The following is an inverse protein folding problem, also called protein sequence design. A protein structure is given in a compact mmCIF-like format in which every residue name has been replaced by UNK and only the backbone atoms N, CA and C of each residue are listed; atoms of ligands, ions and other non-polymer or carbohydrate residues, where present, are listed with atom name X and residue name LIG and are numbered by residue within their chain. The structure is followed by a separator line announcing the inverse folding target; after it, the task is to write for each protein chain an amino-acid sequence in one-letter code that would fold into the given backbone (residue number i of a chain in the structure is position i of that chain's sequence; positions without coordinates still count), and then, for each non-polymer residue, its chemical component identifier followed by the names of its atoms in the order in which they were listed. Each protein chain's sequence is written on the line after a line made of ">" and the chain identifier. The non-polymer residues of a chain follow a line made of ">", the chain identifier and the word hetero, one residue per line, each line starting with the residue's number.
data_IF_945335549081
#
_entry.id   IF_945335549081
#
_cell.length_a   1.000
_cell.length_b   1.000
_cell.length_c   1.000
_cell.angle_alpha   90.00
_cell.angle_beta   90.00
_cell.angle_gamma   90.00
#
_symmetry.space_group_name_H-M   'P 1'
#
loop_
_entity.id
_entity.type
_entity.pdbx_description
1 polymer ?
#
# COMPACT_ATOMS: atom_id res chain seq x y z
N UNK A 1 17.37 25.54 5.94
CA UNK A 1 16.12 24.75 6.05
C UNK A 1 17.60 23.07 6.69
N UNK A 2 17.32 22.90 7.34
CA UNK A 2 17.71 21.01 7.58
C UNK A 2 16.94 20.06 6.75
N UNK A 3 17.71 18.77 6.43
CA UNK A 3 16.96 17.57 5.41
C UNK A 3 15.55 16.72 6.73
N UNK A 4 16.11 16.86 8.24
CA UNK A 4 14.91 16.86 9.07
C UNK A 4 13.66 17.50 9.09
N UNK A 5 14.09 18.92 9.45
CA UNK A 5 12.70 20.05 9.16
C UNK A 5 11.81 19.24 7.79
N UNK A 6 12.28 19.57 6.67
CA UNK A 6 11.46 18.83 5.68
C UNK A 6 10.67 17.76 5.94
N UNK A 7 11.59 16.50 6.02
CA UNK A 7 11.03 15.23 6.19
C UNK A 7 9.58 15.30 7.52
N UNK A 8 10.05 16.36 8.61
CA UNK A 8 9.05 16.47 9.18
C UNK A 8 7.68 17.03 9.12
N UNK A 9 8.22 18.09 8.28
CA UNK A 9 6.98 19.02 7.56
C UNK A 9 6.10 17.80 6.32
N UNK A 10 6.74 17.37 5.48
CA UNK A 10 6.11 16.16 4.57
C UNK A 10 5.59 15.35 5.62
N UNK A 11 5.52 14.89 6.67
CA UNK A 11 4.96 13.79 7.28
C UNK A 11 4.04 14.23 8.14
N UNK A 12 3.91 15.52 8.57
CA UNK A 12 3.17 16.01 8.97
C UNK A 12 1.86 16.31 7.95
N UNK A 13 2.34 17.27 6.64
CA UNK A 13 0.94 16.93 5.84
C UNK A 13 0.56 16.08 5.23
N UNK A 14 1.13 15.13 5.01
CA UNK A 14 0.52 13.66 4.95
C UNK A 14 -0.39 12.74 5.80
N UNK A 15 0.00 13.18 7.50
CA UNK A 15 -0.56 12.72 8.35
C UNK A 15 -2.05 13.23 8.17
N UNK A 16 -2.07 14.72 8.39
CA UNK A 16 -3.25 15.18 8.32
C UNK A 16 -4.16 15.35 6.99
N UNK A 17 -3.99 15.04 6.12
CA UNK A 17 -4.43 14.78 4.76
C UNK A 17 -4.99 13.32 4.83
N UNK A 18 -4.78 12.29 5.55
CA UNK A 18 -4.88 10.91 5.64
C UNK A 18 -5.76 10.81 6.65
N UNK A 19 -5.97 11.67 7.73
CA UNK A 19 -6.99 12.38 9.15
C UNK A 19 -8.06 13.05 8.06
N UNK A 20 -7.88 13.43 7.57
CA UNK A 20 -9.40 14.75 7.05
C UNK A 20 -9.86 13.76 5.51
N UNK A 21 -9.46 12.47 5.32
CA UNK A 21 -9.70 12.10 4.21
C UNK A 21 -10.56 10.37 5.16
N UNK A 22 -10.30 10.09 6.11
CA UNK A 22 -10.62 8.50 6.40
C UNK A 22 -10.61 8.54 8.09
N UNK A 23 -10.28 9.81 8.57
CA UNK A 23 -10.21 10.14 10.13
C UNK A 23 -9.01 9.35 10.72
N UNK A 24 -8.05 8.45 10.37
CA UNK A 24 -6.60 8.25 10.73
C UNK A 24 -5.68 8.43 10.12
N UNK A 25 -4.46 8.78 10.72
CA UNK A 25 -3.27 8.89 10.53
C UNK A 25 -2.33 7.59 9.28
N UNK A 26 -1.27 8.22 8.82
CA UNK A 26 -0.55 6.80 7.84
C UNK A 26 -0.68 5.59 8.86
N UNK A 27 -0.02 5.71 9.92
CA UNK A 27 0.53 4.70 10.41
C UNK A 27 -0.70 3.84 11.20
N UNK A 28 -1.63 4.72 11.53
CA UNK A 28 -3.23 4.06 11.93
C UNK A 28 -3.71 3.02 11.20
N UNK A 29 -3.91 3.93 9.71
CA UNK A 29 -3.98 3.02 8.57
C UNK A 29 -3.31 1.93 8.39
N UNK A 30 -2.04 1.62 8.02
CA UNK A 30 -1.14 0.35 8.64
C UNK A 30 -1.29 -0.57 9.31
N UNK A 31 -1.41 -0.03 10.50
CA UNK A 31 -1.82 -0.73 11.16
C UNK A 31 -2.84 -1.12 11.60
N UNK A 32 -4.58 -0.79 11.48
CA UNK A 32 -5.86 -1.25 11.64
C UNK A 32 -5.74 -2.48 10.34
N UNK A 33 -5.44 -1.83 8.94
CA UNK A 33 -5.71 -2.50 7.90
C UNK A 33 -5.10 -3.58 7.35
N UNK A 34 -3.84 -3.63 7.78
CA UNK A 34 -2.85 -4.52 7.63
C UNK A 34 -3.23 -6.18 8.03
N UNK A 35 -3.80 -7.13 7.48
CA UNK A 35 -4.40 -8.11 8.33
C UNK A 35 -4.10 -9.66 7.40
N UNK A 36 -3.29 -10.76 7.44
CA UNK A 36 -2.73 -11.55 7.19
C UNK A 36 -3.63 -12.35 6.72
N UNK A 37 -4.75 -12.67 7.14
CA UNK A 37 -6.33 -13.53 7.14
C UNK A 37 -6.52 -12.98 6.15
N UNK A 38 -6.55 -11.68 5.56
CA UNK A 38 -7.41 -10.86 4.12
C UNK A 38 -6.66 -11.61 3.02
N UNK A 39 -7.85 -11.05 2.19
CA UNK A 39 -7.56 -10.93 0.23
C UNK A 39 -6.14 -9.71 0.56
N UNK A 40 -4.85 -10.31 -0.43
CA UNK A 40 -3.45 -9.24 -0.27
C UNK A 40 -3.22 -8.91 0.50
N UNK A 41 -3.69 -9.11 1.63
CA UNK A 41 -3.65 -8.93 3.49
C UNK A 41 -4.50 -7.49 3.59
N UNK A 42 -5.08 -6.95 2.80
CA UNK A 42 -5.81 -5.96 2.77
C UNK A 42 -5.54 -4.58 1.73
N UNK A 43 -4.21 -5.06 1.09
CA UNK A 43 -3.54 -4.19 0.35
C UNK A 43 -4.94 -4.04 -0.93
N UNK A 44 -4.89 -2.47 -1.57
CA UNK A 44 -5.52 -2.50 -2.43
C UNK A 44 -4.40 -2.12 -3.75
N UNK A 45 -3.35 -1.61 -3.85
CA UNK A 45 -2.24 -1.71 -4.76
C UNK A 45 -0.91 -1.78 -3.86
N UNK A 46 -0.04 -2.74 -4.92
CA UNK A 46 1.28 -2.31 -4.71
C UNK A 46 2.52 -2.51 -5.78
N UNK A 47 3.37 -2.60 -5.57
CA UNK A 47 4.87 -1.92 -6.72
C UNK A 47 4.47 -3.56 -7.69
N UNK A 48 3.78 -4.48 -7.73
CA UNK A 48 3.89 -5.07 -8.64
C UNK A 48 2.68 -5.80 -8.96
N UNK A 49 1.47 -4.80 -8.87
CA UNK A 49 0.01 -5.63 -8.29
C UNK A 49 -0.25 -6.54 -9.30
N UNK A 50 0.02 -6.54 -10.74
CA UNK A 50 -0.54 -6.89 -12.19
C UNK A 50 -0.34 -8.27 -12.25
N UNK A 51 1.29 -8.75 -11.46
CA UNK A 51 1.85 -10.08 -11.60
C UNK A 51 3.06 -10.09 -10.32
N UNK A 52 3.01 -9.84 -9.22
CA UNK A 52 3.81 -10.16 -9.04
C UNK A 52 3.29 -9.95 -7.39
N UNK A 53 4.37 -10.76 -6.28
CA UNK A 53 3.64 -11.21 -4.95
C UNK A 53 4.05 -9.60 -3.88
N UNK A 54 3.40 -9.56 -2.97
CA UNK A 54 3.62 -8.45 -1.94
C UNK A 54 4.61 -8.73 -1.56
N UNK A 55 5.38 -7.75 -1.61
CA UNK A 55 6.82 -7.27 -1.30
C UNK A 55 6.86 -6.66 0.06
N UNK A 56 7.89 -7.23 1.22
CA UNK A 56 7.62 -6.77 2.26
C UNK A 56 8.02 -5.01 2.82
N UNK A 57 8.32 -4.27 2.07
CA UNK A 57 8.41 -2.83 1.85
C UNK A 57 6.86 -2.94 1.55
N UNK A 58 6.23 -2.91 0.66
CA UNK A 58 4.76 -2.51 0.27
C UNK A 58 3.82 -2.48 1.64
N UNK A 59 3.93 -3.34 2.28
CA UNK A 59 2.96 -3.27 3.83
C UNK A 59 3.38 -2.35 4.41
N UNK A 60 4.50 -1.24 3.99
CA UNK A 60 4.62 -0.28 5.57
C UNK A 60 3.68 0.87 4.96
N UNK A 61 3.50 0.92 3.45
CA UNK A 61 2.64 1.85 2.96
C UNK A 61 1.59 2.17 3.16
N UNK A 62 0.79 3.05 3.63
CA UNK A 62 -0.43 3.54 4.11
C UNK A 62 -1.27 3.81 2.68
N UNK A 63 -0.89 4.00 2.09
CA UNK A 63 -1.33 4.36 0.50
C UNK A 63 -1.76 3.00 0.06
N UNK A 64 -1.28 1.90 0.29
CA UNK A 64 -1.47 0.38 -0.49
C UNK A 64 -2.97 0.00 0.47
N UNK A 65 -3.18 0.46 1.00
CA UNK A 65 -4.00 0.54 1.88
C UNK A 65 -5.81 1.02 1.57
N UNK A 66 -5.63 2.00 1.11
CA UNK A 66 -6.63 3.00 0.69
C UNK A 66 -7.45 2.71 -0.68
N UNK A 67 -8.98 2.41 -0.01
CA UNK A 67 -9.63 2.69 -1.36
C UNK A 67 -9.57 3.33 -2.58
N UNK A 68 -10.10 2.63 -3.55
CA UNK A 68 -10.08 3.46 -5.33
C UNK A 68 -10.60 5.33 -4.34
N UNK A 69 -12.00 5.04 -4.00
CA UNK A 69 -12.58 6.22 -3.48
C UNK A 69 -11.45 7.11 -2.22
N UNK A 70 -10.73 6.58 -1.55
CA UNK A 70 -9.98 7.41 -0.81
C UNK A 70 -8.81 7.83 -0.94
N UNK A 71 -8.23 6.94 -2.28
CA UNK A 71 -7.39 7.28 -2.91
C UNK A 71 -7.49 8.49 -4.17
N UNK A 72 -8.74 8.30 -4.47
CA UNK A 72 -9.17 9.98 -5.54
C UNK A 72 -9.56 10.98 -4.54
N UNK A 73 -10.12 10.93 -3.26
CA UNK A 73 -10.53 12.11 -1.88
C UNK A 73 -8.99 12.82 -2.44
N UNK A 74 -7.92 12.03 -1.30
CA UNK A 74 -6.97 12.63 -1.14
C UNK A 74 -6.12 13.11 -2.02
N UNK A 75 -6.52 12.48 -3.57
CA UNK A 75 -5.68 13.37 -4.37
C UNK A 75 -6.18 14.13 -5.14
N UNK A 76 -7.51 14.57 -4.94
CA UNK A 76 -8.39 15.83 -4.84
C UNK A 76 -8.13 16.66 -4.29
N UNK A 77 -7.87 16.48 -2.86
CA UNK A 77 -7.44 17.32 -1.29
C UNK A 77 -6.30 17.90 -1.66
N UNK A 78 -5.06 17.01 -1.75
CA UNK A 78 -3.64 17.23 -2.45
C UNK A 78 -3.56 18.22 -3.56
N UNK A 79 -4.20 18.16 -4.50
CA UNK A 79 -4.15 19.05 -5.95
C UNK A 79 -4.64 20.12 -5.35
N UNK A 80 -5.77 20.28 -4.63
CA UNK A 80 -6.34 21.72 -4.65
C UNK A 80 -5.47 22.55 -3.80
N UNK A 81 -4.83 21.57 -2.95
CA UNK A 81 -4.17 22.46 -1.89
C UNK A 81 -2.82 23.14 -2.34
N UNK A 82 -1.93 22.19 -3.64
CA UNK A 82 -1.08 22.81 -4.61
C UNK A 82 -1.70 23.70 -5.43
N UNK A 83 -2.90 23.90 -5.86
CA UNK A 83 -3.52 24.83 -6.97
C UNK A 83 -3.50 26.04 -5.81
N UNK A 84 -3.31 26.30 -4.39
CA UNK A 84 -3.11 27.06 -3.48
C UNK A 84 -1.77 28.04 -3.22
N UNK A 85 -1.23 26.43 -3.25
CA UNK A 85 0.41 27.07 -3.33
C UNK A 85 0.81 27.75 -4.48
N UNK A 86 0.59 26.91 -5.40
CA UNK A 86 1.33 27.78 -6.92
C UNK A 86 0.19 29.27 -6.99
N UNK A 87 -0.74 29.77 -6.37
CA UNK A 87 -1.30 30.93 -7.33
C UNK A 87 -0.30 31.46 -6.14
N UNK A 88 0.38 31.43 -4.77
CA UNK A 88 0.74 32.29 -3.74
C UNK A 88 1.92 32.60 -4.04
N UNK A 89 2.67 31.17 -4.81
CA UNK A 89 4.19 31.50 -5.36
C UNK A 89 4.15 32.42 -6.29
N UNK A 90 3.31 32.32 -7.45
CA UNK A 90 2.85 33.10 -8.95
C UNK A 90 2.75 34.74 -8.05
N UNK A 91 1.87 35.02 -6.89
CA UNK A 91 1.96 36.59 -6.47
C UNK A 91 3.02 36.77 -5.43
N UNK A 92 4.28 36.19 -5.39
CA UNK A 92 5.65 36.17 -4.79
C UNK A 92 5.27 36.32 -3.33
N UNK A 93 4.39 35.68 -2.59
CA UNK A 93 3.68 35.72 -1.29
C UNK A 93 5.50 35.13 -0.62
N UNK A 94 6.04 35.27 -0.12
CA UNK A 94 6.69 34.73 0.91
C UNK A 94 6.27 33.56 1.77
N UNK A 95 6.22 32.41 1.74
CA UNK A 95 5.86 31.53 3.13
C UNK A 95 6.81 30.21 3.63
N UNK A 96 6.92 30.36 4.73
CA UNK A 96 7.64 29.32 5.58
C UNK A 96 6.58 28.04 5.44
N UNK A 97 7.72 26.88 5.81
CA UNK A 97 7.00 25.67 6.25
C UNK A 97 6.04 25.42 7.37
N UNK A 98 5.77 26.55 8.33
CA UNK A 98 5.05 26.74 9.11
C UNK A 98 3.74 27.50 9.03
N UNK A 99 3.86 28.47 7.90
CA UNK A 99 3.22 29.41 7.47
C UNK A 99 2.24 28.26 6.76
N UNK A 100 2.52 27.08 5.68
CA UNK A 100 1.87 25.86 5.14
C UNK A 100 1.20 25.55 5.91
N UNK A 101 1.75 24.79 6.89
CA UNK A 101 1.23 23.70 7.57
C UNK A 101 0.54 24.59 8.81
N UNK A 102 -0.33 25.93 9.08
CA UNK A 102 -1.21 26.51 9.52
C UNK A 102 -2.36 26.76 8.54
N UNK A 103 -2.12 27.18 6.92
CA UNK A 103 -2.76 27.20 6.06
C UNK A 103 -3.16 26.07 5.69
N UNK A 104 -2.63 24.87 5.81
CA UNK A 104 -3.46 23.65 5.46
C UNK A 104 -4.67 23.24 6.53
N UNK A 105 -4.59 23.96 7.69
CA UNK A 105 -5.29 23.04 8.92
C UNK A 105 -6.87 23.80 8.25
N UNK A 106 -6.53 25.23 8.07
CA UNK A 106 -7.45 26.35 7.46
C UNK A 106 -8.60 25.85 6.29
N UNK A 107 -7.02 25.02 5.20
CA UNK A 107 -7.80 25.04 4.34
C UNK A 107 -8.75 23.49 4.20
N UNK A 108 -7.85 22.35 5.54
CA UNK A 108 -8.87 21.14 5.64
C UNK A 108 -10.45 21.70 6.26
N UNK A 109 -10.25 23.05 7.30
CA UNK A 109 -11.48 22.96 7.87
C UNK A 109 -12.45 23.65 6.80
N UNK A 110 -12.32 24.86 6.17
CA UNK A 110 -12.81 24.85 4.79
C UNK A 110 -13.63 24.37 4.19
N UNK A 111 -13.07 22.42 4.08
CA UNK A 111 -13.51 21.59 3.30
C UNK A 111 -14.61 20.47 4.25
N UNK A 112 -15.09 20.79 5.25
CA UNK A 112 -15.55 20.57 6.39
C UNK A 112 -15.20 19.13 7.10
N UNK A 113 -13.78 18.87 6.65
CA UNK A 113 -12.58 17.98 7.38
C UNK A 113 -12.22 18.04 8.67
N UNK A 114 -12.28 16.91 9.99
CA UNK A 114 -11.78 17.09 11.22
C UNK A 114 -9.46 17.22 10.59
N UNK A 115 -9.02 18.26 11.34
CA UNK A 115 -8.12 18.61 11.28
C UNK A 115 -7.27 17.54 12.21
N UNK A 116 -6.06 17.05 12.05
CA UNK A 116 -5.30 15.99 12.76
C UNK A 116 -4.36 17.49 14.29
N UNK A 117 -4.61 17.38 15.38
CA UNK A 117 -4.54 18.35 16.44
C UNK A 117 -3.10 17.84 17.11
N UNK A 118 -2.76 16.13 17.06
CA UNK A 118 -2.14 15.39 17.77
C UNK A 118 -1.45 14.15 16.56
N UNK A 119 -0.52 13.53 17.38
CA UNK A 119 0.41 12.81 16.75
C UNK A 119 -0.09 11.35 16.01
N UNK A 120 -1.55 11.09 16.51
CA UNK A 120 -2.56 10.07 16.57
C UNK A 120 -1.84 8.86 17.46
N UNK A 121 -2.95 7.52 17.66
CA UNK A 121 -2.56 7.28 18.54
C UNK A 121 -1.34 6.07 18.29
N UNK A 122 -0.98 5.72 17.48
CA UNK A 122 0.13 4.45 16.71
C UNK A 122 1.36 5.52 16.05
N UNK A 123 2.39 4.46 16.97
CA UNK A 123 3.73 5.50 16.15
C UNK A 123 3.63 4.57 14.94
N UNK A 124 4.60 5.51 13.08
CA UNK A 124 5.31 4.66 12.44
C UNK A 124 6.10 3.43 13.09
N UNK A 125 6.70 3.18 14.22
CA UNK A 125 7.33 2.04 14.26
C UNK A 125 6.53 1.10 14.43
N UNK A 126 5.64 1.42 15.26
CA UNK A 126 4.42 -0.18 15.77
C UNK A 126 3.79 -0.60 14.48
N UNK A 127 3.33 0.34 13.65
CA UNK A 127 2.42 0.19 12.65
C UNK A 127 3.21 -0.64 11.87
N UNK A 128 4.63 -0.43 11.82
CA UNK A 128 5.60 -1.08 10.59
C UNK A 128 5.94 -2.51 11.30
N UNK A 129 6.14 -2.80 12.39
CA UNK A 129 6.37 -3.78 13.38
C UNK A 129 5.04 -4.70 12.97
N UNK A 130 4.08 -4.09 13.23
CA UNK A 130 2.73 -4.89 13.12
C UNK A 130 2.67 -5.84 11.50
N UNK A 131 2.65 -4.57 10.41
CA UNK A 131 2.50 -5.03 8.88
C UNK A 131 3.51 -5.84 8.83
N UNK A 132 4.54 -6.05 9.24
CA UNK A 132 6.03 -7.07 8.96
C UNK A 132 5.70 -8.03 9.58
N UNK A 133 4.50 -8.37 10.77
CA UNK A 133 4.16 -9.37 11.28
C UNK A 133 3.46 -10.43 10.71
N UNK A 134 2.40 -9.46 10.17
CA UNK A 134 0.87 -10.00 9.35
C UNK A 134 1.63 -10.45 7.83
N UNK A 135 2.96 -9.99 7.41
CA UNK A 135 3.57 -9.92 6.20
C UNK A 135 4.05 -11.45 5.75
N UNK A 136 4.89 -11.92 7.18
CA UNK A 136 5.49 -12.97 7.53
C UNK A 136 4.65 -14.81 7.76
N UNK A 137 3.25 -13.68 7.96
CA UNK A 137 1.86 -15.18 7.72
C UNK A 137 1.59 -15.21 6.87
N UNK A 138 1.89 -14.00 5.93
CA UNK A 138 1.26 -14.20 4.81
C UNK A 138 1.94 -14.64 3.63
N UNK A 139 3.18 -14.29 3.74
CA UNK A 139 4.31 -14.69 2.89
C UNK A 139 4.06 -16.44 2.43
N UNK A 140 4.04 -17.40 3.43
CA UNK A 140 3.83 -18.67 4.06
C UNK A 140 2.67 -19.02 2.62
N UNK A 141 1.16 -18.28 2.92
CA UNK A 141 0.17 -18.78 1.93
C UNK A 141 0.69 -18.45 0.74
N UNK A 142 1.15 -17.13 0.35
CA UNK A 142 1.45 -16.45 -0.76
C UNK A 142 2.65 -17.55 -1.58
N UNK A 143 3.98 -17.70 -0.45
CA UNK A 143 4.94 -18.53 -1.15
C UNK A 143 3.89 -19.94 -1.75
N UNK A 144 2.76 -20.78 -1.08
CA UNK A 144 2.28 -21.86 -1.89
C UNK A 144 1.48 -21.82 -2.94
N UNK A 145 1.11 -21.01 -2.74
CA UNK A 145 -0.21 -20.80 -3.98
C UNK A 145 0.36 -19.74 -5.44
N UNK A 146 2.15 -19.04 -5.17
CA UNK A 146 2.30 -18.29 -6.10
C UNK A 146 3.21 -19.76 -7.09
N UNK A 147 2.59 -19.54 -8.51
CA UNK A 147 3.54 -20.27 -9.66
C UNK A 147 4.51 -19.41 -10.22
N UNK A 148 5.56 -19.95 -10.53
CA UNK A 148 6.88 -19.27 -10.50
C UNK A 148 6.36 -19.25 -12.52
N UNK A 149 7.23 -17.73 -13.05
CA UNK A 149 6.89 -17.35 -14.32
C UNK A 149 7.80 -18.83 -14.99
N UNK A 150 8.70 -19.63 -14.51
CA UNK A 150 9.56 -20.42 -14.55
C UNK A 150 8.91 -21.94 -15.00
N UNK A 151 7.44 -22.09 -13.55
CA UNK A 151 6.85 -22.89 -13.89
C UNK A 151 6.05 -22.92 -15.01
N UNK A 152 5.41 -21.45 -15.06
CA UNK A 152 4.62 -21.10 -16.90
C UNK A 152 5.34 -21.48 -18.04
N UNK A 153 6.43 -21.35 -17.66
CA UNK A 153 7.06 -21.50 -19.11
C UNK A 153 7.22 -22.79 -19.44
N UNK A 154 7.77 -23.43 -18.25
CA UNK A 154 7.84 -25.25 -18.26
C UNK A 154 6.53 -25.64 -18.91
N UNK A 155 5.22 -25.17 -18.77
CA UNK A 155 4.48 -25.69 -19.18
C UNK A 155 3.95 -25.15 -19.99
N UNK A 156 4.44 -24.11 -21.16
CA UNK A 156 4.13 -23.78 -22.36
C UNK A 156 5.41 -24.69 -23.21
N UNK A 157 6.39 -25.11 -22.64
CA UNK A 157 7.70 -25.82 -23.24
C UNK A 157 7.13 -27.31 -23.87
N UNK A 158 6.55 -27.98 -22.58
CA UNK A 158 6.20 -28.99 -22.42
C UNK A 158 4.70 -29.28 -23.09
N UNK A 159 4.62 -30.23 -24.69
CA UNK A 159 3.56 -30.16 -25.42
C UNK A 159 2.82 -31.43 -24.38
N UNK A 160 1.60 -31.51 -24.34
CA UNK A 160 1.25 -32.71 -23.31
C UNK A 160 1.09 -34.02 -24.07
N UNK A 161 2.45 -34.66 -22.81
CA UNK A 161 2.95 -36.43 -23.90
C UNK A 161 1.60 -37.23 -22.94
N UNK A 162 1.38 -37.15 -24.87
CA UNK A 162 0.29 -38.01 -24.34
C UNK A 162 1.28 -39.68 -24.35
N UNK A 163 0.97 -40.14 -23.19
CA UNK A 163 1.60 -41.52 -22.25
C UNK A 163 0.80 -41.92 -23.67
N UNK A 164 1.23 -43.03 -24.78
CA UNK A 164 0.88 -44.04 -25.41
C UNK A 164 0.56 -45.11 -24.54
N UNK A 165 -0.68 -45.28 -24.49
CA UNK A 165 -0.84 -46.80 -24.10
C UNK A 165 0.01 -47.89 -24.78
N UNK A 166 0.62 -48.55 -23.94
CA UNK A 166 1.42 -49.98 -23.87
C UNK A 166 0.42 -51.13 -23.20
N UNK A 167 -0.60 -51.45 -23.77
CA UNK A 167 -1.34 -52.92 -22.84
C UNK A 167 -0.12 -54.17 -23.10
N UNK A 168 0.06 -54.86 -22.26
CA UNK A 168 1.24 -56.10 -22.64
C UNK A 168 1.58 -56.55 -21.17
N UNK A 169 0.74 -57.39 -20.59
CA UNK A 169 1.21 -59.01 -20.61
C UNK A 169 0.38 -59.79 -20.33
N UNK A 170 -0.61 -60.68 -20.63
CA UNK A 170 -1.01 -61.94 -20.34
C UNK A 170 -0.55 -62.68 -19.56
N UNK A 171 -0.95 -63.11 -18.31
CA UNK A 171 -0.54 -64.07 -17.83
C UNK A 171 -0.80 -65.25 -18.14
N UNK A 172 0.38 -66.11 -18.72
CA UNK A 172 0.12 -67.50 -19.16
C UNK A 172 0.63 -68.41 -18.44
N UNK A 173 -0.35 -69.90 -18.11
CA UNK A 173 0.11 -70.91 -17.44
C UNK A 173 1.10 -71.32 -16.15
N UNK A 174 0.03 -71.78 -15.29
CA UNK A 174 0.25 -72.13 -14.13
C UNK A 174 -0.17 -73.88 -14.54
N UNK A 175 0.64 -75.19 -14.22
CA UNK A 175 0.58 -76.40 -14.25
C UNK A 175 -0.48 -77.22 -14.95
#
# INVERSE_FOLDING_TARGET
>A
MTAQATKRFFATVQNKLHRAIHGQTAAEVVHTRADANKQHMGLTTWTDASLGKIQKFDVAVAKNYLTEDEMAQLSRLVNAYLDVAESMALRKIPMTMQDWETRLNRFIEATDREVLQDAGRVTAEIARAHAESEFEKYRIVQDRLFESDFDRLLKQIEPPHQLDNKPGKKKGDDA
#
